data_IF_934167974445
#
_entry.id   IF_934167974445
#
_cell.length_a   1.000
_cell.length_b   1.000
_cell.length_c   1.000
_cell.angle_alpha   90.00
_cell.angle_beta   90.00
_cell.angle_gamma   90.00
#
_symmetry.space_group_name_H-M   'P 1'
#
loop_
_entity.id
_entity.type
_entity.pdbx_description
1 polymer ?
#
# COMPACT_ATOMS: atom_id res chain seq x y z
N UNK A 1 -1.96 -16.93 -2.23
CA UNK A 1 -1.56 -16.58 -3.30
C UNK A 1 -0.10 -16.28 -3.28
N UNK A 2 0.77 -17.02 -4.32
CA UNK A 2 2.14 -16.85 -4.54
C UNK A 2 2.63 -16.63 -6.21
N UNK A 3 1.47 -16.76 -6.57
CA UNK A 3 1.50 -16.20 -8.17
C UNK A 3 1.78 -14.57 -7.99
N UNK A 4 1.62 -13.76 -7.32
CA UNK A 4 1.80 -12.85 -7.32
C UNK A 4 3.00 -11.73 -6.70
N UNK A 5 3.72 -12.90 -6.16
CA UNK A 5 4.87 -12.23 -5.80
C UNK A 5 5.66 -13.32 -6.57
N UNK A 6 5.44 -14.32 -7.75
CA UNK A 6 6.68 -14.42 -8.58
C UNK A 6 6.56 -13.10 -9.81
N UNK A 7 4.98 -12.72 -10.23
CA UNK A 7 5.32 -11.32 -10.56
C UNK A 7 5.86 -10.60 -10.35
N UNK A 8 6.27 -10.45 -9.01
CA UNK A 8 7.49 -9.40 -8.52
C UNK A 8 8.84 -9.44 -9.35
N UNK A 9 8.87 -10.88 -9.37
CA UNK A 9 10.73 -11.05 -10.36
C UNK A 9 10.76 -10.66 -11.42
N UNK A 10 9.58 -9.60 -12.06
CA UNK A 10 9.63 -9.01 -13.42
C UNK A 10 10.32 -7.99 -12.82
N UNK A 11 10.41 -7.44 -11.41
CA UNK A 11 11.48 -6.90 -11.24
C UNK A 11 12.98 -6.89 -11.29
N UNK A 12 12.78 -7.99 -11.50
CA UNK A 12 14.38 -8.16 -12.35
C UNK A 12 14.94 -7.81 -13.50
N UNK A 13 14.10 -7.58 -13.81
CA UNK A 13 14.16 -6.75 -15.12
C UNK A 13 14.87 -5.24 -15.44
N UNK A 14 14.25 -4.40 -14.43
CA UNK A 14 14.71 -3.32 -14.09
C UNK A 14 16.03 -2.97 -13.91
N UNK A 15 16.36 -4.07 -13.03
CA UNK A 15 17.97 -4.20 -13.04
C UNK A 15 19.13 -4.38 -14.39
N UNK A 16 18.10 -4.76 -15.44
CA UNK A 16 19.03 -4.77 -17.00
C UNK A 16 18.55 -2.80 -17.32
N UNK A 17 17.65 -2.04 -16.81
CA UNK A 17 18.16 -0.50 -17.01
C UNK A 17 19.96 -0.39 -16.53
N UNK A 18 20.42 -0.81 -15.25
CA UNK A 18 21.47 -0.89 -14.52
C UNK A 18 22.66 -0.65 -16.19
N UNK A 19 22.26 -1.73 -17.39
CA UNK A 19 23.21 -1.43 -18.33
C UNK A 19 23.37 -0.38 -18.99
N UNK A 20 22.15 0.33 -19.08
CA UNK A 20 22.08 1.68 -19.68
C UNK A 20 22.43 3.12 -19.06
N UNK A 21 22.63 3.03 -17.61
CA UNK A 21 22.92 3.75 -16.59
C UNK A 21 24.69 3.86 -16.88
N UNK A 22 24.80 2.46 -17.38
CA UNK A 22 26.59 2.81 -17.91
C UNK A 22 27.04 3.90 -19.15
N UNK A 23 25.81 4.13 -20.21
CA UNK A 23 26.13 5.40 -20.83
C UNK A 23 26.20 7.01 -20.40
N UNK A 24 25.49 6.62 -19.60
CA UNK A 24 25.43 8.27 -18.30
C UNK A 24 26.87 9.07 -18.57
N UNK A 25 27.05 9.67 -19.80
CA UNK A 25 28.11 9.96 -19.95
C UNK A 25 27.58 12.15 -20.32
N UNK A 26 27.71 13.03 -19.35
CA UNK A 26 28.71 13.11 -17.97
C UNK A 26 28.25 14.29 -17.44
N UNK A 27 27.94 14.30 -16.37
CA UNK A 27 28.14 15.28 -15.82
C UNK A 27 26.56 16.22 -15.39
N UNK A 28 26.20 16.85 -16.30
CA UNK A 28 25.10 17.64 -16.21
C UNK A 28 23.61 16.62 -16.39
N UNK A 29 23.53 15.20 -16.63
CA UNK A 29 22.85 14.27 -17.08
C UNK A 29 22.34 13.40 -15.37
N UNK A 30 23.66 13.63 -14.83
CA UNK A 30 24.15 12.74 -13.50
C UNK A 30 23.01 13.25 -12.19
N UNK A 31 22.69 14.90 -12.44
CA UNK A 31 22.26 14.79 -11.72
C UNK A 31 20.36 14.74 -11.95
N UNK A 32 20.10 14.82 -12.83
CA UNK A 32 18.57 14.56 -13.17
C UNK A 32 18.31 13.35 -13.23
N UNK A 33 19.78 12.31 -13.69
CA UNK A 33 19.47 11.14 -13.72
C UNK A 33 19.12 10.59 -12.43
N UNK A 34 20.09 11.23 -11.31
CA UNK A 34 20.00 10.53 -9.78
C UNK A 34 18.71 11.61 -9.36
N UNK A 35 18.19 12.01 -9.64
CA UNK A 35 16.71 12.96 -9.16
C UNK A 35 15.85 11.74 -9.76
N UNK A 36 15.79 11.54 -10.65
CA UNK A 36 15.05 10.65 -11.85
C UNK A 36 14.98 9.22 -10.73
N UNK A 37 16.58 8.63 -10.66
CA UNK A 37 16.43 7.47 -9.94
C UNK A 37 15.80 7.62 -8.65
N UNK A 38 16.28 8.69 -8.19
CA UNK A 38 15.70 8.74 -6.19
C UNK A 38 14.07 8.43 -6.63
N UNK A 39 13.51 9.51 -7.22
CA UNK A 39 12.09 9.82 -7.63
C UNK A 39 11.54 8.28 -7.80
N UNK A 40 11.92 7.58 -8.71
CA UNK A 40 11.82 5.92 -9.40
C UNK A 40 12.04 5.40 -7.88
N UNK A 41 12.91 5.29 -7.03
CA UNK A 41 13.14 4.39 -5.83
C UNK A 41 12.30 4.81 -5.24
N UNK A 42 11.91 6.29 -4.52
CA UNK A 42 11.09 6.21 -3.88
C UNK A 42 9.30 6.03 -4.37
N UNK A 43 9.23 6.24 -5.59
CA UNK A 43 7.61 5.36 -6.01
C UNK A 43 7.50 3.92 -5.94
N UNK A 44 8.49 3.55 -5.70
CA UNK A 44 8.95 1.65 -5.68
C UNK A 44 8.38 1.55 -4.32
N UNK A 45 9.31 2.52 -3.39
CA UNK A 45 9.41 2.23 -1.81
C UNK A 45 7.76 2.19 -1.34
N UNK A 46 7.25 3.54 -1.82
CA UNK A 46 5.89 3.89 -1.50
C UNK A 46 4.75 2.74 -2.20
N UNK A 47 4.83 1.57 -3.11
CA UNK A 47 4.37 0.96 -3.88
C UNK A 47 4.08 -0.43 -2.93
N UNK A 48 5.39 -0.89 -2.14
CA UNK A 48 6.09 -1.88 -1.69
C UNK A 48 5.21 -1.43 0.03
N UNK A 49 5.12 -0.23 0.77
CA UNK A 49 4.42 -0.41 1.78
C UNK A 49 3.19 -0.17 1.36
N UNK A 50 2.61 0.44 0.71
CA UNK A 50 1.21 0.60 -0.35
C UNK A 50 0.67 -0.73 -0.13
N UNK A 51 1.58 -1.91 -0.64
CA UNK A 51 1.33 -3.15 -0.69
C UNK A 51 1.24 -4.08 0.88
N UNK A 52 2.02 -3.27 1.84
CA UNK A 52 2.06 -3.68 2.81
C UNK A 52 0.59 -3.30 3.94
N UNK A 53 0.64 -2.21 3.67
CA UNK A 53 -0.28 -1.64 4.31
C UNK A 53 -1.68 -2.07 3.95
N UNK A 54 -1.98 -2.04 2.82
CA UNK A 54 -3.10 -3.27 2.16
C UNK A 54 -3.51 -4.43 2.71
N UNK A 55 -2.05 -5.16 2.92
CA UNK A 55 -2.30 -6.49 3.94
C UNK A 55 -2.48 -6.39 5.39
N UNK A 56 -1.79 -5.29 5.79
CA UNK A 56 -2.82 -5.07 7.33
C UNK A 56 -4.10 -4.87 7.17
N UNK A 57 -4.92 -4.16 6.39
CA UNK A 57 -6.29 -3.92 6.30
C UNK A 57 -6.79 -5.32 6.02
N UNK A 58 -6.36 -5.92 5.23
CA UNK A 58 -7.21 -7.18 4.44
C UNK A 58 -6.79 -8.12 5.56
N UNK A 59 -5.82 -8.48 6.18
CA UNK A 59 -5.56 -9.29 7.29
C UNK A 59 -6.86 -8.85 8.24
N UNK A 60 -7.01 -7.55 8.97
CA UNK A 60 -7.87 -7.29 10.15
C UNK A 60 -9.28 -7.38 9.94
N UNK A 61 -9.63 -7.06 8.94
CA UNK A 61 -11.01 -7.52 8.51
C UNK A 61 -11.57 -8.84 8.01
N UNK A 62 -10.37 -9.48 7.13
CA UNK A 62 -11.06 -11.04 6.91
C UNK A 62 -10.26 -11.71 7.57
N UNK A 63 -9.67 -11.67 9.49
CA UNK A 63 -8.80 -12.68 9.91
C UNK A 63 -9.86 -13.72 10.61
N UNK A 64 -9.95 -15.01 9.91
CA UNK A 64 -11.21 -15.74 9.72
C UNK A 64 -11.35 -16.51 11.68
N UNK A 65 -10.61 -16.15 12.40
CA UNK A 65 -10.47 -16.51 13.75
C UNK A 65 -11.41 -15.72 14.91
N UNK A 66 -11.29 -14.14 14.48
CA UNK A 66 -13.18 -13.32 14.53
C UNK A 66 -13.65 -13.32 13.88
N UNK A 67 -15.34 -14.06 13.84
CA UNK A 67 -16.19 -13.80 13.49
C UNK A 67 -16.73 -12.41 13.39
N UNK A 68 -15.90 -11.38 13.95
CA UNK A 68 -15.68 -9.81 13.85
C UNK A 68 -15.00 -8.99 13.09
N UNK A 69 -15.79 -8.83 11.77
CA UNK A 69 -14.84 -7.62 11.58
C UNK A 69 -14.56 -6.61 12.47
N UNK A 70 -13.42 -5.51 12.76
CA UNK A 70 -12.90 -4.74 13.15
C UNK A 70 -13.91 -3.59 12.51
N UNK A 71 -14.64 -2.69 13.12
CA UNK A 71 -14.95 -1.22 12.41
C UNK A 71 -14.23 -0.55 12.16
N UNK A 72 -12.96 -0.22 13.58
CA UNK A 72 -12.38 0.89 13.42
C UNK A 72 -11.21 0.59 12.29
N UNK A 73 -10.76 -0.64 11.89
CA UNK A 73 -9.81 -0.68 10.71
C UNK A 73 -10.10 -0.12 9.35
N UNK A 74 -9.09 0.72 9.31
CA UNK A 74 -9.25 1.53 7.62
C UNK A 74 -9.61 1.97 6.88
N UNK A 75 -9.23 -0.41 6.65
CA UNK A 75 -10.46 -0.87 5.29
C UNK A 75 -11.65 -0.77 5.21
N UNK A 76 -12.29 -1.14 6.30
CA UNK A 76 -13.47 -1.05 6.84
C UNK A 76 -14.34 0.65 6.63
N UNK A 77 -13.42 1.73 7.31
CA UNK A 77 -14.03 3.30 7.23
C UNK A 77 -13.80 3.53 6.00
N UNK A 78 -12.65 3.04 4.55
CA UNK A 78 -12.84 3.18 3.43
C UNK A 78 -14.43 2.92 2.63
N UNK A 79 -14.60 1.47 3.00
CA UNK A 79 -16.09 1.46 2.39
C UNK A 79 -17.02 2.19 2.83
N UNK A 80 -17.10 2.19 4.26
CA UNK A 80 -18.28 3.07 4.61
C UNK A 80 -18.17 4.45 3.78
N UNK A 81 -16.98 5.28 3.56
CA UNK A 81 -16.54 6.40 3.06
C UNK A 81 -16.84 6.67 1.80
N UNK A 82 -16.69 5.48 0.94
CA UNK A 82 -16.96 5.09 -0.38
C UNK A 82 -18.37 4.81 -0.69
N UNK A 83 -18.94 4.47 -0.03
CA UNK A 83 -20.11 3.97 0.19
C UNK A 83 -20.44 2.31 -0.91
N UNK A 84 -19.37 1.43 -0.12
CA UNK A 84 -19.26 0.37 -0.34
C UNK A 84 -19.23 -0.46 1.02
N UNK A 85 -19.76 -0.45 1.61
CA UNK A 85 -19.57 -0.94 3.14
C UNK A 85 -19.19 -2.12 3.14
N UNK A 86 -19.15 -3.30 3.97
CA UNK A 86 -18.81 -4.94 4.08
C UNK A 86 -19.84 -5.17 4.81
N UNK A 87 -20.76 -6.28 4.01
CA UNK A 87 -22.33 -6.36 4.49
C UNK A 87 -22.11 -7.75 5.91
N UNK A 88 -22.32 -7.89 6.90
CA UNK A 88 -22.50 -9.90 7.15
C UNK A 88 -23.46 -10.38 6.49
N UNK A 89 -23.29 -11.56 6.04
CA UNK A 89 -24.40 -12.29 4.94
C UNK A 89 -24.48 -13.05 6.18
N UNK A 90 -25.53 -12.80 7.04
CA UNK A 90 -26.64 -13.77 7.98
C UNK A 90 -27.56 -14.96 6.93
N UNK A 91 -27.80 -14.89 6.01
CA UNK A 91 -28.62 -15.92 5.41
C UNK A 91 -27.90 -16.76 4.77
N UNK A 92 -26.59 -16.88 4.32
CA UNK A 92 -25.50 -17.54 3.44
C UNK A 92 -24.57 -18.23 4.45
N UNK A 93 -23.31 -17.83 3.64
CA UNK A 93 -22.12 -18.75 3.96
C UNK A 93 -21.57 -18.24 5.20
N UNK A 94 -22.12 -17.68 6.44
CA UNK A 94 -21.68 -16.47 7.70
C UNK A 94 -20.45 -16.11 7.38
N UNK A 95 -20.26 -15.60 6.26
CA UNK A 95 -18.66 -14.33 5.64
C UNK A 95 -19.05 -13.13 5.63
N UNK A 96 -18.51 -12.19 5.93
CA UNK A 96 -18.32 -10.92 5.35
C UNK A 96 -18.40 -11.07 3.93
N UNK A 97 -19.11 -10.33 3.64
CA UNK A 97 -19.61 -9.99 1.75
C UNK A 97 -18.90 -8.73 1.54
N UNK A 98 -18.62 -8.45 0.24
CA UNK A 98 -18.71 -6.58 0.09
C UNK A 98 -17.18 -5.95 0.06
N UNK A 99 -17.22 -4.96 0.34
CA UNK A 99 -16.40 -3.99 0.50
C UNK A 99 -15.82 -3.35 -0.57
N UNK A 100 -14.68 -1.76 -0.48
CA UNK A 100 -14.28 -1.26 -1.61
C UNK A 100 -13.61 -1.72 -2.69
N UNK A 101 -13.83 -1.60 -3.70
CA UNK A 101 -12.84 -1.93 -4.90
C UNK A 101 -11.32 -2.22 -5.08
N UNK A 102 -10.84 -3.58 -5.78
CA UNK A 102 -9.13 -3.51 -5.27
C UNK A 102 -8.49 -2.20 -5.73
N UNK A 103 -9.31 -1.72 -7.25
CA UNK A 103 -8.43 -0.54 -7.93
C UNK A 103 -8.55 0.70 -6.15
N UNK A 104 -10.03 0.96 -5.92
CA UNK A 104 -9.73 2.20 -5.21
C UNK A 104 -9.14 1.52 -3.92
N UNK A 105 -8.81 0.72 -3.11
CA UNK A 105 -8.12 0.16 -2.11
C UNK A 105 -6.65 0.26 -2.36
N UNK A 106 -6.10 -0.03 -3.36
CA UNK A 106 -4.93 0.47 -3.92
C UNK A 106 -4.59 1.85 -4.20
N UNK A 107 -4.72 2.80 -4.89
CA UNK A 107 -5.34 3.80 -5.06
C UNK A 107 -4.91 5.20 -3.65
N UNK A 108 -5.83 4.41 -2.76
CA UNK A 108 -6.42 4.63 -1.47
C UNK A 108 -5.24 4.38 -0.30
N UNK A 109 -4.35 3.55 -0.44
CA UNK A 109 -3.15 2.48 0.04
C UNK A 109 -2.17 3.92 -0.42
N UNK A 110 -2.04 3.82 -1.50
CA UNK A 110 -0.71 4.53 -2.09
C UNK A 110 -0.71 5.86 -1.41
N UNK A 111 -1.76 6.56 -1.28
CA UNK A 111 -2.32 8.10 -1.12
C UNK A 111 -1.82 7.82 0.37
N UNK A 112 -2.27 7.17 1.04
CA UNK A 112 -1.38 7.22 2.61
C UNK A 112 -0.08 6.76 2.77
N UNK A 113 0.08 5.75 1.74
CA UNK A 113 1.72 5.94 1.99
C UNK A 113 2.65 6.90 1.60
N UNK A 114 2.32 7.49 -0.09
CA UNK A 114 2.72 8.95 -0.15
C UNK A 114 3.08 9.69 0.78
N UNK A 115 1.39 10.42 1.29
CA UNK A 115 1.75 11.42 2.00
C UNK A 115 1.86 11.07 3.63
N UNK A 116 2.49 10.19 4.29
CA UNK A 116 2.85 9.74 5.48
C UNK A 116 4.83 9.99 4.84
N UNK A 117 5.32 9.28 4.08
CA UNK A 117 6.33 9.52 3.80
C UNK A 117 6.83 10.60 3.38
N UNK A 118 6.09 11.92 2.02
CA UNK A 118 6.30 13.62 2.33
C UNK A 118 6.31 13.99 3.23
N UNK A 119 5.53 13.31 4.23
CA UNK A 119 5.25 13.97 6.02
C UNK A 119 4.14 15.03 5.79
N UNK A 120 3.32 14.85 4.55
CA UNK A 120 2.00 15.88 4.58
C UNK A 120 0.74 15.46 5.43
N UNK A 121 1.00 14.20 5.83
CA UNK A 121 -0.19 13.85 6.76
C UNK A 121 -1.60 14.08 6.69
N UNK A 122 -1.89 14.32 5.61
CA UNK A 122 -3.71 14.78 5.45
C UNK A 122 -4.65 14.73 6.37
N UNK A 123 -4.37 13.05 6.72
CA UNK A 123 -5.23 12.46 7.65
C UNK A 123 -6.66 11.64 7.76
N UNK A 124 -6.88 11.83 5.83
CA UNK A 124 -7.93 11.60 5.39
C UNK A 124 -7.92 9.48 5.85
N UNK A 125 -6.93 9.45 5.99
CA UNK A 125 -6.79 7.76 6.44
C UNK A 125 -5.82 7.79 7.41
N UNK A 126 -6.01 7.13 8.36
CA UNK A 126 -5.13 7.33 9.85
C UNK A 126 -5.13 5.51 10.63
N UNK A 127 -4.29 5.54 10.94
CA UNK A 127 -4.08 4.54 11.72
C UNK A 127 -5.02 4.30 13.35
N UNK A 128 -5.75 3.40 13.22
CA UNK A 128 -6.72 3.32 14.26
C UNK A 128 -6.11 2.14 15.01
N UNK A 129 -5.81 0.92 14.59
CA UNK A 129 -5.43 -0.42 15.19
C UNK A 129 -3.82 -0.53 15.78
N UNK A 130 -4.00 -1.17 16.50
CA UNK A 130 -1.89 -0.70 17.07
C UNK A 130 -1.40 -1.69 16.20
N UNK A 131 -2.00 -2.15 15.31
CA UNK A 131 -0.79 -2.63 14.39
C UNK A 131 -0.84 -1.79 13.35
N UNK A 132 -2.00 -1.25 12.58
CA UNK A 132 -2.14 -0.37 11.88
C UNK A 132 -0.73 1.28 12.31
N UNK A 133 -1.07 1.39 13.77
CA UNK A 133 0.02 2.67 14.45
C UNK A 133 1.36 2.11 14.69
N UNK A 134 1.83 1.01 14.90
CA UNK A 134 3.10 0.28 14.77
C UNK A 134 3.59 0.65 13.00
N UNK A 135 3.01 0.45 12.11
CA UNK A 135 3.40 0.12 10.82
C UNK A 135 3.57 1.14 10.66
N UNK A 136 2.61 3.06 10.93
CA UNK A 136 2.84 4.03 10.43
C UNK A 136 3.60 4.72 10.94
N UNK A 137 3.80 4.65 12.62
CA UNK A 137 5.38 5.10 13.39
C UNK A 137 7.06 4.19 12.30
N UNK A 138 6.60 3.05 11.87
CA UNK A 138 7.73 2.27 11.57
C UNK A 138 7.51 3.25 9.80
N UNK A 139 6.53 3.45 8.78
CA UNK A 139 6.82 4.21 8.07
C UNK A 139 7.73 5.99 8.36
N UNK A 140 6.81 6.83 9.11
CA UNK A 140 7.39 7.63 9.33
C UNK A 140 8.88 7.60 9.92
N UNK A 141 9.66 6.84 10.50
CA UNK A 141 10.89 6.84 10.54
C UNK A 141 11.46 6.52 9.23
N UNK A 142 11.17 6.05 8.06
CA UNK A 142 11.88 5.99 6.33
C UNK A 142 11.79 6.94 5.98
N UNK A 143 10.84 7.39 6.30
CA UNK A 143 10.27 8.77 5.45
C UNK A 143 11.42 9.79 5.74
#
# INVERSE_FOLDING_TARGET
>A
GISSLFSSLKVVRLLRLGRVARKLDHYIEYGAAVLVLLVCVFGLAAHWLACIWYSIGDYEVLSEDREKVRPESWLYMLGETIGTPYHYNVSGTGKWEGGPTKDSVYITSLYFTMTSLTSIGFGNIAPTTDAEKIFAVAMMMIG
#
